data_IF_876150145263
#
_entry.id   IF_876150145263
#
_cell.length_a   1.000
_cell.length_b   1.000
_cell.length_c   1.000
_cell.angle_alpha   90.00
_cell.angle_beta   90.00
_cell.angle_gamma   90.00
#
_symmetry.space_group_name_H-M   'P 1'
#
loop_
_entity.id
_entity.type
_entity.pdbx_description
1 polymer ?
#
# COMPACT_ATOMS: atom_id res chain seq x y z
N UNK A 1 -75.46 4.98 34.17
CA UNK A 1 -74.78 4.47 33.74
C UNK A 1 -73.46 4.75 32.68
N UNK A 2 -72.84 5.66 32.98
CA UNK A 2 -71.81 6.54 32.70
C UNK A 2 -70.88 5.52 31.77
N UNK A 3 -70.67 5.03 30.47
CA UNK A 3 -69.31 4.88 29.76
C UNK A 3 -68.45 6.06 29.47
N UNK A 4 -66.77 6.05 30.23
CA UNK A 4 -66.15 6.58 29.93
C UNK A 4 -65.29 6.29 28.38
N UNK A 5 -65.40 7.38 27.59
CA UNK A 5 -63.81 7.19 26.76
C UNK A 5 -62.60 7.61 26.97
N UNK A 6 -61.54 6.72 26.84
CA UNK A 6 -60.50 7.33 27.12
C UNK A 6 -59.62 7.68 26.03
N UNK A 7 -59.49 8.96 25.68
CA UNK A 7 -58.80 9.26 24.43
C UNK A 7 -57.03 8.83 24.65
N UNK A 8 -56.69 7.90 23.73
CA UNK A 8 -55.50 7.59 23.70
C UNK A 8 -54.53 9.17 22.84
N UNK A 9 -53.46 10.04 23.65
CA UNK A 9 -53.27 10.76 22.90
C UNK A 9 -51.80 9.98 22.71
N UNK A 10 -51.67 10.12 21.07
CA UNK A 10 -50.12 9.57 20.20
C UNK A 10 -49.37 10.66 20.34
N UNK A 11 -48.66 10.76 21.67
CA UNK A 11 -47.23 11.29 21.44
C UNK A 11 -45.78 10.57 20.28
N UNK A 12 -46.19 11.62 19.28
CA UNK A 12 -45.29 11.62 18.00
C UNK A 12 -44.14 12.05 18.67
N UNK A 13 -43.11 11.31 18.83
CA UNK A 13 -41.53 11.42 19.11
C UNK A 13 -41.07 12.05 17.85
N UNK A 14 -40.69 13.08 17.98
CA UNK A 14 -39.11 13.18 16.37
C UNK A 14 -38.22 13.33 16.94
N UNK A 15 -37.97 11.95 16.58
CA UNK A 15 -36.38 11.45 16.76
C UNK A 15 -35.51 12.94 15.66
N UNK A 16 -34.85 13.75 16.74
CA UNK A 16 -33.97 14.16 16.31
C UNK A 16 -33.02 14.04 15.91
N UNK A 17 -32.36 13.14 14.52
CA UNK A 17 -31.26 12.94 13.83
C UNK A 17 -30.13 14.20 14.28
N UNK A 18 -29.26 14.11 14.96
CA UNK A 18 -28.23 14.42 15.47
C UNK A 18 -27.19 14.59 14.21
N UNK A 19 -27.12 15.58 13.72
CA UNK A 19 -26.59 15.52 12.61
C UNK A 19 -24.71 15.38 13.38
N UNK A 20 -24.29 14.37 12.73
CA UNK A 20 -22.82 14.30 13.12
C UNK A 20 -22.20 15.11 12.22
N UNK A 21 -21.31 15.99 12.93
CA UNK A 21 -20.61 17.18 12.42
C UNK A 21 -19.63 16.30 11.59
N UNK A 22 -19.63 16.27 10.34
CA UNK A 22 -18.61 16.48 9.39
C UNK A 22 -17.63 17.33 9.49
N UNK A 23 -15.97 17.12 9.24
CA UNK A 23 -15.07 17.85 9.56
C UNK A 23 -15.34 18.71 7.90
N UNK A 24 -14.58 20.19 8.64
CA UNK A 24 -14.68 21.16 7.62
C UNK A 24 -13.14 20.89 6.77
N UNK A 25 -13.34 21.60 5.45
CA UNK A 25 -12.29 21.64 4.59
C UNK A 25 -10.66 21.95 5.35
N UNK A 26 -10.99 23.15 6.18
CA UNK A 26 -10.39 23.76 6.85
C UNK A 26 -9.13 22.79 7.99
N UNK A 27 -10.36 21.96 8.83
CA UNK A 27 -10.23 21.07 9.77
C UNK A 27 -9.22 20.34 8.92
N UNK A 28 -10.09 19.40 7.43
CA UNK A 28 -9.05 18.64 6.78
C UNK A 28 -7.33 18.59 6.21
N UNK A 29 -7.58 19.90 5.79
CA UNK A 29 -6.22 20.19 5.79
C UNK A 29 -5.37 20.36 6.74
N UNK A 30 -5.99 20.70 7.91
CA UNK A 30 -4.89 20.89 9.27
C UNK A 30 -4.84 19.14 9.59
N UNK A 31 -5.66 18.58 9.73
CA UNK A 31 -5.52 16.94 9.94
C UNK A 31 -4.07 16.63 9.16
N UNK A 32 -4.30 16.57 8.09
CA UNK A 32 -2.91 16.12 6.37
C UNK A 32 -1.98 16.85 6.98
N UNK A 33 -1.86 17.98 7.18
CA UNK A 33 -0.57 18.82 7.60
C UNK A 33 0.32 18.14 8.63
N UNK A 34 -0.47 17.54 9.67
CA UNK A 34 -0.34 17.01 11.03
C UNK A 34 0.14 16.06 11.17
N UNK A 35 -0.90 14.91 10.26
CA UNK A 35 -0.41 13.47 10.40
C UNK A 35 0.82 12.87 9.16
N UNK A 36 1.16 11.78 9.56
CA UNK A 36 1.93 11.21 9.21
C UNK A 36 1.41 10.38 7.76
N UNK A 37 2.00 10.92 6.64
CA UNK A 37 1.71 10.35 4.93
C UNK A 37 2.27 9.41 4.61
N UNK A 38 2.01 8.35 4.23
CA UNK A 38 3.03 6.90 3.91
C UNK A 38 2.60 6.59 2.93
N UNK A 39 2.88 6.61 1.09
CA UNK A 39 2.81 5.83 0.26
C UNK A 39 3.43 4.54 0.33
N UNK A 40 2.91 3.18 0.73
CA UNK A 40 3.18 1.90 0.70
C UNK A 40 4.05 1.42 -0.80
N UNK A 41 3.55 1.62 -1.92
CA UNK A 41 4.28 1.91 -3.00
C UNK A 41 4.19 3.00 -3.93
N UNK A 42 5.33 4.07 -3.94
CA UNK A 42 5.18 5.22 -4.81
C UNK A 42 6.45 5.05 -5.35
N UNK A 43 6.80 5.18 -6.55
CA UNK A 43 7.85 4.98 -7.19
C UNK A 43 8.46 6.61 -7.79
N UNK A 44 9.73 6.69 -8.25
CA UNK A 44 10.19 8.00 -9.01
C UNK A 44 10.57 7.55 -10.89
N UNK A 45 10.35 7.72 -11.60
CA UNK A 45 11.37 7.16 -12.96
C UNK A 45 12.67 7.46 -12.96
N UNK A 46 13.24 8.66 -13.23
CA UNK A 46 14.22 8.98 -13.12
C UNK A 46 14.28 10.32 -12.07
N UNK A 47 14.08 10.39 -10.70
CA UNK A 47 13.80 10.76 -9.56
C UNK A 47 14.54 12.37 -9.64
N UNK A 48 14.37 13.31 -10.83
CA UNK A 48 14.56 14.33 -11.36
C UNK A 48 13.63 15.61 -10.66
N UNK A 49 13.80 16.36 -10.71
CA UNK A 49 13.06 17.59 -10.16
C UNK A 49 11.37 17.30 -9.96
N UNK A 50 11.21 16.69 -10.88
CA UNK A 50 9.59 16.74 -10.87
C UNK A 50 9.48 15.69 -9.72
N UNK A 51 9.88 14.36 -9.69
CA UNK A 51 9.64 13.49 -8.51
C UNK A 51 9.64 14.38 -6.92
N UNK A 52 10.52 15.50 -6.77
CA UNK A 52 10.92 16.05 -5.60
C UNK A 52 9.44 16.93 -5.16
N UNK A 53 9.47 17.79 -6.63
CA UNK A 53 8.08 18.45 -6.51
C UNK A 53 6.99 18.19 -5.56
N UNK A 54 6.57 16.56 -6.35
CA UNK A 54 5.78 15.39 -6.61
C UNK A 54 5.02 15.43 -5.37
N UNK A 55 6.68 14.80 -4.08
CA UNK A 55 7.21 14.70 -2.67
C UNK A 55 6.37 15.04 -2.39
N UNK A 56 6.99 16.79 -2.16
CA UNK A 56 6.75 18.06 -1.40
C UNK A 56 5.53 18.18 -1.71
N UNK A 57 4.95 18.60 -2.60
CA UNK A 57 2.96 19.05 -2.81
C UNK A 57 2.90 17.98 -2.20
N UNK A 58 2.24 16.61 -2.31
CA UNK A 58 1.76 15.38 -1.77
C UNK A 58 1.91 15.53 -0.03
N UNK A 59 3.17 16.14 0.41
CA UNK A 59 2.92 16.10 1.61
C UNK A 59 3.65 14.84 2.11
N UNK A 60 4.37 14.21 1.57
CA UNK A 60 4.79 12.53 1.77
C UNK A 60 5.86 12.55 2.97
N UNK A 61 5.71 12.40 4.15
CA UNK A 61 6.55 11.45 5.15
C UNK A 61 7.09 10.37 5.06
N UNK A 62 6.87 9.47 4.17
CA UNK A 62 7.74 8.26 3.64
C UNK A 62 6.71 7.55 2.79
N UNK A 63 7.79 6.49 2.01
CA UNK A 63 7.40 6.04 0.55
C UNK A 63 7.75 4.82 0.73
N UNK A 64 7.63 3.66 -0.13
CA UNK A 64 8.29 2.75 -0.21
C UNK A 64 8.14 2.52 -2.02
N UNK A 65 10.28 2.79 -2.23
CA UNK A 65 10.57 2.65 -3.26
C UNK A 65 10.78 1.18 -3.78
N UNK A 66 10.68 1.03 -5.02
CA UNK A 66 10.56 0.14 -5.80
C UNK A 66 12.03 -0.27 -6.38
N UNK A 67 12.90 -0.83 -6.42
CA UNK A 67 14.13 -1.21 -7.26
C UNK A 67 14.14 -2.28 -8.01
N UNK A 68 15.39 -2.21 -8.81
CA UNK A 68 15.93 -2.99 -10.14
C UNK A 68 16.38 -4.32 -8.97
N UNK A 69 15.84 -5.38 -9.37
CA UNK A 69 15.90 -6.59 -8.89
C UNK A 69 16.22 -7.83 -9.62
N UNK A 70 16.98 -8.33 -11.05
CA UNK A 70 17.26 -8.61 -12.46
C UNK A 70 18.15 -9.84 -11.19
N UNK A 71 19.08 -9.54 -10.61
CA UNK A 71 20.06 -10.70 -10.33
C UNK A 71 20.52 -9.72 -9.21
N UNK A 72 21.49 -10.45 -8.58
CA UNK A 72 22.08 -9.38 -6.96
C UNK A 72 22.65 -8.45 -7.60
N UNK A 73 23.86 -9.04 -8.31
CA UNK A 73 24.59 -7.63 -8.62
C UNK A 73 24.25 -6.17 -9.15
N UNK A 74 22.68 -6.56 -10.03
CA UNK A 74 22.19 -5.35 -10.30
C UNK A 74 21.09 -5.10 -8.81
N UNK A 75 20.91 -5.73 -8.37
CA UNK A 75 20.45 -4.98 -6.65
C UNK A 75 21.17 -4.47 -5.54
N UNK A 76 22.46 -5.10 -5.36
CA UNK A 76 23.65 -4.45 -4.90
C UNK A 76 23.94 -2.93 -5.90
N UNK A 77 24.17 -2.78 -6.90
CA UNK A 77 24.31 -1.62 -7.66
C UNK A 77 23.01 -0.41 -7.63
N UNK A 78 21.66 -1.11 -7.23
CA UNK A 78 20.80 0.05 -6.98
C UNK A 78 20.88 0.45 -6.01
N UNK A 79 21.38 -0.02 -4.28
CA UNK A 79 21.56 -0.10 -3.37
C UNK A 79 22.75 0.92 -3.04
N UNK A 80 23.84 0.84 -3.59
CA UNK A 80 24.91 2.04 -4.05
C UNK A 80 24.32 3.15 -4.52
N UNK A 81 23.57 3.11 -5.54
CA UNK A 81 23.00 4.43 -6.46
C UNK A 81 21.97 4.80 -5.25
N UNK A 82 21.51 3.92 -4.61
CA UNK A 82 20.04 5.03 -3.84
C UNK A 82 21.04 5.56 -2.59
N UNK A 83 22.31 4.64 -1.85
CA UNK A 83 23.25 5.63 -0.97
C UNK A 83 23.85 6.83 -1.68
N UNK A 84 24.06 6.69 -2.94
CA UNK A 84 24.43 8.01 -3.69
C UNK A 84 23.40 8.93 -3.67
N UNK A 85 22.38 8.64 -4.21
CA UNK A 85 21.10 9.76 -3.92
C UNK A 85 20.68 10.43 -2.71
N UNK A 86 20.85 9.75 -1.64
CA UNK A 86 20.46 9.75 -0.39
C UNK A 86 21.38 11.13 0.22
N UNK A 87 22.50 10.93 -0.09
CA UNK A 87 23.91 11.68 0.14
C UNK A 87 23.83 13.39 -0.79
N UNK A 88 23.38 13.04 -1.64
CA UNK A 88 23.24 14.06 -2.73
C UNK A 88 21.89 15.12 -2.57
N UNK A 89 21.14 14.16 -2.11
CA UNK A 89 19.12 15.28 -1.76
C UNK A 89 19.34 14.86 0.00
N UNK A 90 20.54 15.26 0.57
CA UNK A 90 19.89 14.70 1.94
C UNK A 90 19.06 16.09 2.67
N UNK A 91 18.69 17.05 1.86
CA UNK A 91 18.11 17.97 2.49
C UNK A 91 16.50 17.40 2.34
N UNK A 92 16.26 16.48 1.41
CA UNK A 92 14.75 16.30 0.66
C UNK A 92 14.43 14.89 1.47
N UNK A 93 15.29 13.85 1.28
CA UNK A 93 15.34 12.79 1.15
C UNK A 93 15.83 11.99 2.86
N UNK A 94 15.44 10.65 3.26
CA UNK A 94 16.19 9.97 4.18
C UNK A 94 16.10 8.43 4.00
N UNK A 95 17.22 7.90 4.60
CA UNK A 95 17.07 6.16 4.11
C UNK A 95 16.05 5.83 5.23
N UNK A 96 14.96 5.44 5.35
CA UNK A 96 14.04 4.54 6.23
C UNK A 96 14.80 3.92 6.64
N UNK A 97 15.86 3.50 7.48
CA UNK A 97 16.48 2.25 8.48
C UNK A 97 15.53 1.64 9.36
N UNK A 98 15.04 2.30 10.08
CA UNK A 98 14.31 1.89 11.93
C UNK A 98 13.17 2.77 11.48
N UNK A 99 11.94 2.72 12.33
CA UNK A 99 10.80 3.64 12.33
C UNK A 99 10.93 4.46 12.72
N UNK A 100 11.97 5.43 13.62
CA UNK A 100 12.31 6.72 14.27
C UNK A 100 12.99 7.76 13.24
N UNK A 101 13.15 7.30 11.79
CA UNK A 101 13.42 7.63 10.69
C UNK A 101 11.98 8.51 10.29
N UNK A 102 11.06 8.16 9.88
CA UNK A 102 9.77 8.38 9.40
C UNK A 102 9.23 9.80 10.50
N UNK A 103 9.72 9.64 12.02
CA UNK A 103 9.43 11.14 12.68
C UNK A 103 10.48 11.43 12.45
N UNK A 104 11.81 11.92 12.34
CA UNK A 104 12.83 12.31 11.90
C UNK A 104 12.37 13.17 10.47
N UNK A 105 11.86 12.22 9.81
CA UNK A 105 11.30 13.15 8.07
C UNK A 105 10.32 13.73 8.20
N UNK A 106 9.40 13.64 9.39
CA UNK A 106 8.08 14.52 9.56
C UNK A 106 8.83 15.80 10.25
N UNK A 107 9.78 15.79 11.26
CA UNK A 107 9.63 16.79 11.81
C UNK A 107 10.87 17.67 10.72
N UNK A 108 11.66 17.17 9.99
CA UNK A 108 12.36 18.14 9.18
C UNK A 108 12.11 18.46 7.48
N UNK A 109 10.68 18.15 7.44
CA UNK A 109 10.20 18.55 5.91
C UNK A 109 10.99 17.35 4.76
N UNK A 110 11.48 16.36 5.13
CA UNK A 110 12.18 15.22 4.51
C UNK A 110 11.26 14.04 3.90
N UNK A 111 11.58 13.49 3.39
CA UNK A 111 10.61 12.32 2.65
C UNK A 111 11.69 11.10 3.13
N UNK A 112 11.49 10.29 3.96
CA UNK A 112 11.74 9.08 4.28
C UNK A 112 11.02 7.38 3.07
N UNK A 113 12.71 7.18 2.65
CA UNK A 113 12.08 6.14 1.63
C UNK A 113 12.78 4.76 2.02
N UNK A 114 11.59 3.59 1.87
CA UNK A 114 12.25 2.19 2.64
C UNK A 114 12.62 2.03 1.20
N UNK A 115 13.69 1.14 1.27
CA UNK A 115 14.17 0.26 -0.22
C UNK A 115 13.63 -0.93 0.03
N UNK A 116 12.79 -0.75 -1.48
CA UNK A 116 12.12 -2.77 -1.40
C UNK A 116 12.32 -3.37 -2.73
N UNK A 117 12.59 -4.51 -2.93
CA UNK A 117 12.78 -5.35 -3.54
C UNK A 117 11.30 -6.07 -3.99
N UNK A 118 10.60 -6.15 -5.51
CA UNK A 118 9.61 -6.45 -5.79
C UNK A 118 9.22 -7.54 -5.83
N UNK A 119 10.62 -8.82 -5.76
CA UNK A 119 10.80 -10.22 -6.22
C UNK A 119 11.74 -10.55 -5.57
N UNK A 120 12.14 -11.90 -5.76
CA UNK A 120 13.62 -13.22 -4.89
C UNK A 120 14.43 -13.45 -5.71
N UNK A 121 14.15 -12.61 -7.05
CA UNK A 121 14.77 -13.74 -7.90
C UNK A 121 16.78 -13.39 -7.59
N UNK A 122 16.79 -12.30 -7.10
CA UNK A 122 17.96 -11.70 -6.99
C UNK A 122 19.04 -12.63 -5.76
N UNK A 123 18.10 -13.42 -4.98
CA UNK A 123 19.02 -13.91 -3.59
C UNK A 123 19.51 -15.16 -4.28
N UNK A 124 19.29 -15.80 -5.93
CA UNK A 124 20.52 -16.36 -6.29
C UNK A 124 20.41 -18.00 -6.11
N UNK A 125 19.32 -18.43 -4.86
CA UNK A 125 18.82 -19.46 -3.88
C UNK A 125 19.80 -19.46 -2.95
N UNK A 126 20.29 -18.07 -2.36
CA UNK A 126 21.32 -18.13 -1.58
C UNK A 126 20.58 -17.19 -0.20
N UNK A 127 20.08 -17.92 1.28
CA UNK A 127 19.02 -16.87 1.93
C UNK A 127 19.97 -15.88 2.75
N UNK A 128 21.07 -16.47 2.67
CA UNK A 128 21.94 -15.10 3.13
C UNK A 128 22.17 -13.89 2.65
N UNK A 129 21.68 -13.58 1.24
CA UNK A 129 21.87 -12.66 0.36
C UNK A 129 20.81 -11.41 0.93
N UNK A 130 19.75 -12.16 1.73
CA UNK A 130 18.83 -11.20 2.31
C UNK A 130 19.64 -10.05 3.31
N UNK A 131 20.62 -11.06 4.42
CA UNK A 131 21.12 -10.22 5.34
C UNK A 131 22.57 -9.07 4.47
N UNK A 132 22.76 -9.69 3.61
CA UNK A 132 23.85 -8.60 2.57
C UNK A 132 23.19 -7.46 2.49
N UNK A 133 22.11 -8.13 1.66
CA UNK A 133 21.11 -6.88 1.02
C UNK A 133 20.53 -5.66 2.22
N UNK A 134 20.03 -6.30 3.39
CA UNK A 134 19.92 -5.74 4.40
C UNK A 134 20.81 -4.81 4.97
N UNK A 135 22.47 -5.02 5.13
CA UNK A 135 23.13 -4.46 5.70
C UNK A 135 23.64 -3.13 4.52
N UNK A 136 23.02 -3.45 3.03
CA UNK A 136 22.94 -2.24 2.05
C UNK A 136 21.83 -1.55 2.42
N UNK A 137 21.23 -1.63 2.95
CA UNK A 137 19.91 -0.58 3.16
C UNK A 137 18.19 -1.06 3.08
N UNK A 138 18.29 -2.18 2.75
CA UNK A 138 16.78 -3.28 1.83
C UNK A 138 16.47 -3.10 3.28
N UNK A 139 15.05 -2.67 3.48
CA UNK A 139 14.17 -3.01 4.91
C UNK A 139 13.08 -3.55 4.19
N UNK A 140 12.24 -3.70 3.26
CA UNK A 140 11.20 -4.23 2.46
C UNK A 140 11.41 -5.12 1.34
N UNK A 141 10.94 -6.34 1.54
CA UNK A 141 10.89 -7.47 0.40
C UNK A 141 9.80 -8.41 -0.15
N UNK A 142 9.76 -8.67 -1.07
CA UNK A 142 8.41 -9.02 -1.67
C UNK A 142 8.82 -10.24 -2.26
N UNK A 143 7.85 -11.48 -1.90
CA UNK A 143 9.14 -12.73 -2.24
C UNK A 143 8.61 -13.24 -3.42
N UNK A 144 7.65 -13.25 -4.03
CA UNK A 144 7.42 -13.13 -5.58
C UNK A 144 6.96 -12.28 -6.13
N UNK A 145 7.13 -12.10 -7.67
CA UNK A 145 6.00 -11.38 -8.86
C UNK A 145 4.73 -11.71 -9.33
N UNK A 146 4.92 -11.71 -10.19
CA UNK A 146 3.68 -12.18 -10.84
C UNK A 146 3.54 -13.91 -11.19
N UNK A 147 4.68 -14.45 -11.74
CA UNK A 147 5.26 -15.68 -11.58
C UNK A 147 5.92 -16.55 -10.80
N UNK A 148 6.33 -17.80 -10.68
CA UNK A 148 6.81 -18.52 -9.80
C UNK A 148 8.52 -18.48 -9.66
N UNK A 149 8.78 -18.15 -8.85
CA UNK A 149 10.57 -18.41 -8.41
C UNK A 149 10.85 -19.22 -7.45
N UNK A 150 11.59 -19.03 -6.93
CA UNK A 150 12.35 -19.92 -6.45
C UNK A 150 12.01 -20.24 -4.92
N UNK A 151 11.02 -18.68 -3.96
CA UNK A 151 10.57 -18.70 -3.20
C UNK A 151 9.01 -19.55 -3.08
N UNK A 152 8.50 -18.96 -4.44
CA UNK A 152 6.77 -19.97 -4.39
C UNK A 152 6.31 -19.02 -5.49
N UNK A 153 4.88 -19.56 -5.76
CA UNK A 153 4.23 -18.77 -6.89
C UNK A 153 3.36 -17.44 -6.54
N UNK A 154 4.07 -16.96 -7.66
CA UNK A 154 3.22 -15.69 -8.22
C UNK A 154 1.83 -15.41 -8.13
N UNK A 155 0.84 -14.34 -8.34
CA UNK A 155 -0.10 -14.25 -8.53
C UNK A 155 -0.66 -14.65 -10.05
N UNK A 156 -0.02 -14.66 -11.19
CA UNK A 156 -0.36 -15.07 -12.68
C UNK A 156 -0.08 -16.41 -12.81
N UNK A 157 0.95 -17.24 -11.60
CA UNK A 157 1.30 -18.75 -11.83
C UNK A 157 -0.10 -19.31 -11.58
N UNK A 158 0.45 -20.78 -12.51
CA UNK A 158 -1.12 -21.69 -13.08
C UNK A 158 -1.84 -22.63 -11.74
N UNK A 159 -0.27 -22.92 -11.00
CA UNK A 159 -0.25 -24.25 -9.72
C UNK A 159 -0.75 -23.45 -8.30
N UNK A 160 -0.60 -22.42 -7.87
CA UNK A 160 -0.84 -21.74 -6.71
C UNK A 160 -0.37 -22.41 -5.59
N UNK A 161 1.10 -23.55 -5.57
CA UNK A 161 1.52 -24.23 -4.94
C UNK A 161 1.52 -23.50 -3.54
N UNK A 162 1.85 -22.54 -3.52
CA UNK A 162 2.48 -21.61 -1.82
C UNK A 162 3.89 -21.55 -1.76
N UNK A 163 4.70 -21.21 -1.07
CA UNK A 163 5.87 -21.46 -0.69
C UNK A 163 7.06 -22.63 -0.62
N UNK A 164 7.77 -22.46 -1.20
CA UNK A 164 9.06 -23.71 -1.23
C UNK A 164 9.55 -24.07 0.31
N UNK A 165 10.24 -24.67 0.40
CA UNK A 165 11.33 -25.03 1.85
C UNK A 165 12.28 -24.38 1.71
N UNK A 166 12.66 -23.40 0.41
CA UNK A 166 13.53 -22.41 0.57
C UNK A 166 13.01 -21.01 0.81
N UNK A 167 11.50 -20.71 0.62
CA UNK A 167 10.59 -19.49 0.51
C UNK A 167 10.70 -19.31 1.85
N UNK A 168 10.18 -20.71 3.01
CA UNK A 168 10.18 -20.54 4.08
C UNK A 168 11.50 -20.05 4.99
N UNK A 169 12.67 -20.41 4.43
CA UNK A 169 13.87 -20.29 5.07
C UNK A 169 13.82 -18.52 4.63
N UNK A 170 13.71 -17.85 3.37
CA UNK A 170 14.03 -16.93 3.59
C UNK A 170 13.30 -16.24 4.00
N UNK A 171 11.82 -16.46 4.80
CA UNK A 171 11.29 -15.58 5.55
C UNK A 171 11.73 -15.65 7.23
N UNK A 172 12.27 -16.52 7.24
CA UNK A 172 12.56 -16.65 8.74
C UNK A 172 13.89 -15.79 8.64
N UNK A 173 15.16 -15.72 7.51
CA UNK A 173 15.81 -15.16 7.42
C UNK A 173 15.74 -13.30 7.54
N UNK A 174 13.98 -13.16 7.30
CA UNK A 174 14.31 -11.30 6.84
C UNK A 174 13.54 -11.28 8.32
N UNK A 175 13.07 -11.98 8.61
CA UNK A 175 12.61 -11.91 10.47
C UNK A 175 13.76 -11.92 11.49
N UNK A 176 14.68 -12.49 11.07
CA UNK A 176 15.39 -12.36 11.89
C UNK A 176 16.45 -11.35 11.75
N UNK A 177 16.69 -10.60 10.48
CA UNK A 177 17.70 -9.30 10.05
C UNK A 177 16.72 -8.09 9.98
N UNK A 178 15.32 -8.34 10.44
CA UNK A 178 14.65 -7.09 10.27
C UNK A 178 14.26 -6.11 8.94
N UNK A 179 13.89 -7.68 7.83
CA UNK A 179 13.38 -7.15 7.18
C UNK A 179 12.21 -7.40 6.79
N UNK A 180 11.09 -6.13 6.17
CA UNK A 180 9.55 -6.98 6.29
C UNK A 180 8.92 -7.41 5.23
N UNK A 181 8.47 -8.49 5.23
CA UNK A 181 7.83 -9.45 4.03
C UNK A 181 6.52 -9.15 3.72
N UNK A 182 6.29 -8.58 2.23
CA UNK A 182 5.85 -7.99 1.50
C UNK A 182 4.92 -9.44 0.69
N UNK A 183 4.09 -8.99 0.46
CA UNK A 183 3.41 -10.56 0.04
C UNK A 183 2.31 -9.95 -1.29
N UNK A 184 2.24 -8.68 -1.55
CA UNK A 184 1.46 -7.95 -2.58
C UNK A 184 1.14 -8.75 -3.74
N UNK A 185 2.27 -9.17 -4.58
CA UNK A 185 2.28 -9.98 -5.91
C UNK A 185 1.96 -11.72 -5.94
N UNK A 186 2.18 -11.95 -4.40
CA UNK A 186 2.17 -13.19 -4.02
C UNK A 186 0.74 -13.87 -4.38
N UNK A 187 1.33 -15.20 -5.01
CA UNK A 187 -0.76 -15.96 -4.96
C UNK A 187 -0.96 -16.54 -3.82
N UNK A 188 -2.05 -17.04 -3.64
CA UNK A 188 -3.29 -16.88 -2.70
C UNK A 188 -2.81 -17.99 -1.61
N UNK A 189 -1.92 -19.38 -2.05
CA UNK A 189 -1.53 -20.05 -1.24
C UNK A 189 0.53 -19.29 -0.47
N UNK A 190 0.99 -18.83 -1.66
CA UNK A 190 2.44 -18.14 -1.00
C UNK A 190 1.79 -17.55 0.05
N UNK A 191 0.60 -16.81 -0.48
CA UNK A 191 0.55 -15.42 0.66
C UNK A 191 0.09 -15.97 2.24
N UNK A 192 -0.86 -17.01 2.03
CA UNK A 192 -1.40 -17.67 2.74
C UNK A 192 0.13 -18.45 4.03
N UNK A 193 0.81 -18.97 3.04
CA UNK A 193 2.47 -19.26 4.05
C UNK A 193 2.92 -18.31 4.44
N UNK A 194 2.98 -17.31 3.54
CA UNK A 194 4.08 -16.12 4.01
C UNK A 194 3.45 -15.79 5.34
N UNK A 195 2.22 -15.63 5.52
CA UNK A 195 1.46 -15.34 6.68
C UNK A 195 1.96 -16.07 7.91
N UNK A 196 1.98 -17.39 7.78
CA UNK A 196 1.52 -18.91 8.49
C UNK A 196 2.82 -18.84 9.16
N UNK A 197 3.76 -18.97 8.38
CA UNK A 197 5.61 -19.24 8.74
C UNK A 197 6.28 -17.71 8.98
N UNK A 198 6.05 -16.67 8.86
CA UNK A 198 6.54 -15.54 9.48
C UNK A 198 6.29 -15.14 10.64
N UNK A 199 7.52 -14.61 11.81
CA UNK A 199 7.08 -14.67 13.17
C UNK A 199 7.07 -13.46 13.86
N UNK A 200 7.26 -12.47 12.32
CA UNK A 200 6.76 -10.87 12.81
C UNK A 200 5.89 -11.11 12.01
N UNK A 201 5.10 -9.70 11.84
CA UNK A 201 3.61 -9.05 11.12
C UNK A 201 4.31 -8.90 9.63
N UNK A 202 3.42 -9.38 8.73
CA UNK A 202 3.58 -9.03 7.29
C UNK A 202 3.12 -7.95 6.28
N UNK A 203 3.12 -7.56 5.72
CA UNK A 203 2.46 -6.74 4.91
C UNK A 203 1.87 -6.96 3.56
N UNK A 204 0.80 -6.80 3.12
CA UNK A 204 0.69 -6.18 1.53
C UNK A 204 0.77 -5.14 1.30
N UNK A 205 1.73 -4.88 0.79
CA UNK A 205 2.10 -3.48 0.70
C UNK A 205 1.10 -2.98 -0.48
N UNK A 206 0.20 -3.23 -1.43
CA UNK A 206 -0.22 -2.91 -2.37
C UNK A 206 -0.95 -3.66 -3.21
N UNK A 207 -2.44 -3.73 -2.85
CA UNK A 207 -3.25 -4.89 -3.40
C UNK A 207 -4.75 -4.38 -3.06
N UNK A 208 -5.61 -5.16 -3.59
CA UNK A 208 -6.86 -5.13 -3.51
C UNK A 208 -7.88 -6.09 -3.03
N UNK A 209 -8.95 -5.66 -2.56
CA UNK A 209 -10.29 -7.08 -2.14
C UNK A 209 -10.48 -7.63 -3.59
N UNK A 210 -10.20 -9.05 -3.04
CA UNK A 210 -10.95 -10.10 -4.12
C UNK A 210 -12.87 -10.05 -4.11
N UNK A 211 -13.44 -9.59 -3.16
CA UNK A 211 -14.72 -10.09 -2.45
C UNK A 211 -15.21 -8.51 -3.55
N UNK A 212 -14.52 -7.52 -4.21
CA UNK A 212 -14.80 -6.33 -4.82
C UNK A 212 -14.42 -6.27 -6.21
N UNK A 213 -13.71 -7.44 -6.30
CA UNK A 213 -13.27 -7.35 -8.25
C UNK A 213 -12.30 -8.60 -8.08
N UNK A 214 -12.21 -9.67 -9.09
CA UNK A 214 -11.76 -10.93 -9.49
C UNK A 214 -10.88 -10.20 -10.46
N UNK A 215 -9.95 -10.54 -9.92
CA UNK A 215 -8.42 -9.61 -10.66
C UNK A 215 -7.12 -11.19 -9.91
N UNK A 216 -6.19 -11.10 -10.86
CA UNK A 216 -5.44 -12.18 -10.25
C UNK A 216 -4.36 -11.51 -9.20
N UNK A 217 -3.91 -10.13 -8.82
CA UNK A 217 -4.07 -9.25 -8.10
C UNK A 217 -4.55 -9.49 -6.61
N UNK A 218 -5.44 -9.50 -6.56
CA UNK A 218 -6.57 -9.27 -5.78
C UNK A 218 -6.09 -10.07 -4.40
N UNK A 219 -6.49 -10.26 -3.19
CA UNK A 219 -6.38 -10.64 -2.23
C UNK A 219 -7.71 -10.98 -1.40
N UNK A 220 -7.66 -12.26 -1.21
CA UNK A 220 -8.78 -13.01 -1.06
C UNK A 220 -9.19 -12.43 0.64
N UNK A 221 -10.67 -12.57 0.80
CA UNK A 221 -10.85 -11.89 2.22
C UNK A 221 -10.25 -12.58 3.52
N UNK A 222 -10.14 -14.04 3.24
CA UNK A 222 -9.25 -15.35 4.04
C UNK A 222 -7.69 -14.56 4.70
N UNK A 223 -7.40 -13.89 3.17
CA UNK A 223 -5.44 -13.63 3.27
C UNK A 223 -5.52 -12.60 4.02
N UNK A 224 -7.03 -11.49 3.87
CA UNK A 224 -7.19 -9.88 4.52
C UNK A 224 -7.04 -10.56 6.12
N UNK A 225 -8.06 -10.91 5.91
CA UNK A 225 -8.16 -11.31 7.87
C UNK A 225 -6.86 -11.95 8.13
N UNK A 226 -6.52 -13.02 7.96
CA UNK A 226 -5.18 -13.88 8.35
C UNK A 226 -4.09 -12.69 8.55
N UNK A 227 -3.59 -11.97 7.69
CA UNK A 227 -2.66 -10.77 7.44
C UNK A 227 -2.77 -9.50 9.03
N UNK A 228 -4.21 -9.69 9.24
CA UNK A 228 -4.83 -8.67 10.62
C UNK A 228 -4.08 -9.93 11.68
N UNK A 229 -5.11 -10.37 11.77
CA UNK A 229 -4.53 -11.60 12.91
C UNK A 229 -2.90 -11.66 13.19
N UNK A 230 -2.14 -11.88 12.19
CA UNK A 230 -0.75 -11.66 12.64
C UNK A 230 -0.06 -10.15 12.46
N UNK A 231 -1.29 -9.39 12.47
CA UNK A 231 -0.96 -8.11 13.32
C UNK A 231 -0.27 -7.24 11.79
N UNK A 232 -0.15 -7.75 10.51
CA UNK A 232 0.11 -6.83 9.71
C UNK A 232 -0.87 -5.72 9.00
N UNK A 233 -0.30 -5.29 7.88
CA UNK A 233 -1.11 -4.05 7.50
C UNK A 233 -1.40 -4.61 5.90
N UNK A 234 -2.57 -3.77 5.40
CA UNK A 234 -3.10 -4.37 3.94
C UNK A 234 -3.28 -2.88 3.38
N UNK A 235 -1.96 -2.75 2.39
CA UNK A 235 -2.48 -1.59 1.34
C UNK A 235 -2.85 -1.43 0.19
N UNK A 236 -4.21 -0.76 0.19
CA UNK A 236 -5.07 -0.82 -1.03
C UNK A 236 -4.28 0.31 -2.10
N UNK A 237 -4.03 -0.38 -3.39
CA UNK A 237 -3.70 -0.05 -4.42
C UNK A 237 -4.67 1.21 -5.70
N UNK A 238 -4.23 1.89 -5.81
CA UNK A 238 -5.40 3.00 -6.61
C UNK A 238 -4.77 2.52 -8.60
N UNK A 239 -4.65 1.78 -8.62
CA UNK A 239 -4.61 1.78 -10.08
C UNK A 239 -6.42 1.17 -10.62
N UNK A 240 -6.37 2.15 -11.44
CA UNK A 240 -7.74 1.92 -12.30
C UNK A 240 -8.73 1.04 -12.30
N UNK A 241 -7.67 -0.20 -12.94
CA UNK A 241 -8.02 -1.62 -13.35
C UNK A 241 -8.16 -2.32 -12.95
N UNK A 242 -7.28 -2.29 -11.15
CA UNK A 242 -7.25 -3.10 -10.26
C UNK A 242 -8.90 -3.15 -9.34
N UNK A 243 -9.25 -1.76 -9.12
CA UNK A 243 -10.09 -1.62 -8.46
C UNK A 243 -11.53 -1.18 -8.94
N UNK A 244 -12.10 -0.92 -9.87
CA UNK A 244 -12.93 -0.79 -10.64
C UNK A 244 -13.70 -2.12 -10.76
N UNK A 245 -15.21 -1.53 -10.82
CA UNK A 245 -16.29 -2.78 -11.06
C UNK A 245 -16.05 -3.49 -12.34
N UNK A 246 -15.86 -2.87 -13.42
CA UNK A 246 -15.40 -3.73 -14.26
C UNK A 246 -14.64 -3.14 -15.34
N UNK A 247 -14.02 -4.27 -15.89
CA UNK A 247 -12.62 -3.73 -16.91
C UNK A 247 -12.64 -2.46 -18.07
N UNK A 248 -14.19 -2.23 -18.22
CA UNK A 248 -14.62 -1.17 -19.32
C UNK A 248 -15.37 0.02 -18.52
N UNK A 249 -15.58 -0.18 -17.24
CA UNK A 249 -16.34 0.88 -16.66
C UNK A 249 -15.46 1.96 -16.11
N UNK A 250 -16.25 3.23 -16.39
CA UNK A 250 -15.61 4.43 -15.46
C UNK A 250 -15.37 4.29 -13.82
N UNK A 251 -13.89 4.02 -13.62
CA UNK A 251 -13.41 4.09 -12.14
C UNK A 251 -12.95 5.32 -11.76
N UNK A 252 -13.86 5.35 -10.13
CA UNK A 252 -13.75 6.96 -9.38
C UNK A 252 -12.66 6.51 -8.39
N UNK A 253 -12.36 7.57 -7.47
CA UNK A 253 -12.06 7.50 -6.43
C UNK A 253 -13.05 6.70 -5.52
N UNK A 254 -14.36 6.99 -5.34
CA UNK A 254 -15.33 6.30 -4.61
C UNK A 254 -14.89 4.52 -4.84
N UNK A 255 -14.63 4.17 -5.44
CA UNK A 255 -14.80 2.73 -5.77
C UNK A 255 -13.11 2.31 -4.73
N UNK A 256 -12.05 3.24 -4.77
CA UNK A 256 -11.50 3.19 -4.13
C UNK A 256 -11.19 3.53 -2.09
N UNK A 257 -11.90 4.08 -1.92
CA UNK A 257 -12.97 4.12 -0.83
C UNK A 257 -13.66 2.77 -0.36
N UNK A 258 -14.32 2.15 -1.33
CA UNK A 258 -15.02 0.65 -0.90
C UNK A 258 -14.40 -0.09 -1.05
N UNK A 259 -13.15 -0.48 -1.91
CA UNK A 259 -11.97 -0.89 -1.48
C UNK A 259 -11.18 -0.79 -0.24
N UNK A 260 -11.09 0.07 0.55
CA UNK A 260 -10.33 0.77 1.88
C UNK A 260 -11.43 0.08 3.35
N UNK A 261 -12.85 0.30 2.60
CA UNK A 261 -13.66 0.30 3.34
C UNK A 261 -14.11 -1.15 3.71
N UNK A 262 -14.21 -1.72 2.40
CA UNK A 262 -14.07 -3.48 2.49
C UNK A 262 -13.12 -4.30 3.17
N UNK A 263 -12.18 -3.75 3.45
CA UNK A 263 -10.64 -4.41 3.95
C UNK A 263 -11.26 -3.91 5.12
N UNK A 264 -11.38 -2.85 5.56
CA UNK A 264 -11.45 -2.72 7.47
C UNK A 264 -12.62 -3.42 7.56
N UNK A 265 -13.77 -3.46 6.82
CA UNK A 265 -15.19 -4.31 7.86
C UNK A 265 -14.28 -5.78 8.01
N UNK A 266 -13.03 -6.35 7.16
CA UNK A 266 -12.39 -7.79 7.31
C UNK A 266 -11.23 -7.72 8.52
N UNK A 267 -10.70 -6.19 8.50
CA UNK A 267 -9.51 -6.29 9.58
C UNK A 267 -9.51 -5.54 10.46
N UNK A 268 -10.19 -4.43 10.41
CA UNK A 268 -10.33 -3.42 11.13
C UNK A 268 -9.52 -2.43 11.01
N UNK A 269 -9.75 -0.73 10.90
CA UNK A 269 -8.41 0.08 10.91
C UNK A 269 -7.11 0.00 11.15
N UNK A 270 -7.10 -0.36 12.20
CA UNK A 270 -5.63 -0.79 12.07
C UNK A 270 -4.65 -1.84 11.55
N UNK A 271 -5.43 -1.96 10.45
CA UNK A 271 -4.67 -3.07 9.37
C UNK A 271 -4.62 -2.65 8.26
N UNK A 272 -5.14 -1.37 7.68
CA UNK A 272 -5.24 -1.26 6.57
C UNK A 272 -4.73 0.24 5.87
N UNK A 273 -3.88 0.13 5.20
CA UNK A 273 -3.06 1.81 4.90
C UNK A 273 -3.23 1.83 3.46
N UNK A 274 -2.96 2.85 3.16
CA UNK A 274 -2.75 3.88 1.52
C UNK A 274 -1.49 3.40 1.15
N UNK A 275 -1.94 2.60 -0.12
CA UNK A 275 -0.59 2.51 -1.35
C UNK A 275 -1.34 3.30 -3.03
N UNK A 276 -0.30 3.38 -3.44
CA UNK A 276 -1.17 3.94 -4.77
C UNK A 276 -0.09 2.85 -6.10
N UNK A 277 0.88 2.59 -5.72
CA UNK A 277 1.43 2.20 -6.88
C UNK A 277 1.48 3.12 -8.34
N UNK A 278 1.84 4.58 -7.53
CA UNK A 278 1.76 5.80 -8.74
C UNK A 278 3.00 6.14 -8.18
N UNK A 279 3.98 7.30 -9.25
CA UNK A 279 4.74 7.95 -8.89
C UNK A 279 4.15 8.98 -8.33
N UNK A 280 4.45 10.02 -7.40
CA UNK A 280 3.92 11.21 -6.72
C UNK A 280 3.81 12.42 -7.43
N UNK A 281 4.20 12.78 -8.74
CA UNK A 281 3.83 13.68 -9.43
C UNK A 281 2.28 13.07 -10.36
N UNK A 282 2.08 11.75 -9.92
CA UNK A 282 1.14 11.33 -11.35
C UNK A 282 1.85 10.23 -11.94
N UNK A 283 1.03 9.80 -13.03
CA UNK A 283 1.43 9.11 -14.36
C UNK A 283 1.01 9.97 -15.32
N UNK A 284 -0.06 10.83 -15.38
CA UNK A 284 0.03 11.68 -16.84
C UNK A 284 0.63 12.31 -16.89
N UNK A 285 1.53 13.14 -15.89
CA UNK A 285 2.39 13.91 -16.57
C UNK A 285 3.90 13.56 -16.86
N UNK A 286 4.11 11.94 -16.64
CA UNK A 286 5.34 11.67 -17.50
C UNK A 286 5.65 10.78 -18.59
N UNK A 287 4.24 10.03 -18.11
CA UNK A 287 4.17 8.62 -19.18
C UNK A 287 2.84 8.99 -20.63
N UNK A 288 3.28 8.85 -21.35
CA UNK A 288 2.66 8.28 -22.46
C UNK A 288 1.70 6.95 -22.81
N UNK A 289 1.10 6.55 -23.45
CA UNK A 289 0.19 5.50 -23.79
C UNK A 289 1.20 4.30 -24.41
N UNK A 290 2.17 5.06 -25.05
CA UNK A 290 3.55 4.13 -25.80
C UNK A 290 4.55 3.92 -25.06
N UNK A 291 4.75 4.83 -23.93
CA UNK A 291 5.45 4.08 -22.98
C UNK A 291 5.10 3.66 -21.63
N UNK A 292 3.80 3.73 -21.57
CA UNK A 292 3.16 2.61 -20.26
C UNK A 292 2.63 1.74 -19.97
N UNK A 293 1.68 1.55 -21.59
CA UNK A 293 0.55 1.06 -22.04
C UNK A 293 1.51 -0.57 -22.55
N UNK A 294 1.63 0.02 -23.86
CA UNK A 294 2.23 -1.12 -25.06
C UNK A 294 3.36 -2.01 -24.29
N UNK A 295 4.28 -1.33 -23.82
CA UNK A 295 5.62 -2.50 -22.92
C UNK A 295 4.67 -3.69 -21.92
N UNK A 296 3.96 -2.90 -21.31
CA UNK A 296 2.89 -3.73 -20.45
C UNK A 296 2.23 -4.82 -20.93
N UNK A 297 1.83 -4.46 -22.15
CA UNK A 297 0.66 -5.96 -22.91
C UNK A 297 1.57 -7.00 -23.55
N UNK A 298 2.84 -6.69 -23.69
CA UNK A 298 3.93 -7.30 -23.74
C UNK A 298 4.45 -8.61 -22.74
N UNK A 299 4.36 -7.71 -21.37
CA UNK A 299 5.11 -8.77 -20.22
C UNK A 299 3.71 -8.91 -19.47
N UNK A 300 2.49 -8.37 -19.37
CA UNK A 300 1.34 -9.59 -18.50
C UNK A 300 0.40 -10.33 -19.78
N UNK A 301 -0.15 -11.17 -18.99
CA UNK A 301 -1.27 -11.95 -19.75
C UNK A 301 -2.25 -11.13 -19.86
N UNK A 302 -3.18 -11.54 -20.65
CA UNK A 302 -4.54 -10.42 -20.61
C UNK A 302 -5.44 -11.02 -19.43
N UNK A 303 -5.40 -12.08 -18.57
CA UNK A 303 -5.83 -11.95 -17.33
C UNK A 303 -5.49 -11.04 -16.20
N UNK A 304 -4.44 -9.78 -16.73
CA UNK A 304 -3.61 -8.72 -15.96
C UNK A 304 -4.92 -7.41 -16.00
N UNK A 305 -5.46 -7.43 -17.35
CA UNK A 305 -6.97 -6.74 -17.57
C UNK A 305 -5.84 -5.17 -17.74
N UNK A 306 -5.06 -5.32 -17.64
CA UNK A 306 -4.12 -3.67 -17.84
C UNK A 306 -5.01 -2.60 -19.21
N UNK A 307 -5.04 -1.72 -18.67
CA UNK A 307 -5.36 -0.47 -19.15
C UNK A 307 -4.87 0.85 -19.46
N UNK A 308 -5.27 1.31 -20.33
CA UNK A 308 -4.82 3.13 -20.72
C UNK A 308 -6.21 3.84 -20.52
N UNK A 309 -6.42 4.92 -19.85
CA UNK A 309 -5.36 5.35 -18.74
C UNK A 309 -5.00 4.42 -17.60
N UNK A 310 -4.28 3.68 -16.69
CA UNK A 310 -4.41 3.05 -15.54
C UNK A 310 -4.78 4.32 -14.53
N UNK A 311 -5.03 5.45 -14.35
CA UNK A 311 -4.98 6.38 -13.06
C UNK A 311 -6.57 6.21 -13.08
N UNK A 312 -6.92 6.97 -11.89
CA UNK A 312 -8.34 7.49 -11.27
C UNK A 312 -7.96 8.95 -11.64
N UNK A 313 -8.78 9.99 -12.54
CA UNK A 313 -8.15 10.97 -13.03
C UNK A 313 -8.00 12.05 -11.07
N UNK A 314 -8.79 11.44 -10.06
CA UNK A 314 -8.52 12.26 -8.82
C UNK A 314 -7.37 12.11 -8.14
N UNK A 315 -7.09 10.53 -8.29
CA UNK A 315 -5.89 9.84 -7.51
C UNK A 315 -4.52 10.45 -8.58
N UNK A 316 -4.55 10.86 -9.86
CA UNK A 316 -3.46 10.96 -10.71
C UNK A 316 -2.67 12.14 -10.28
N UNK A 317 -2.60 12.96 -9.24
CA UNK A 317 -2.06 14.03 -8.63
C UNK A 317 -1.42 14.12 -7.32
N UNK A 318 -0.29 15.13 -6.88
CA UNK A 318 0.03 15.07 -5.48
C UNK A 318 -1.41 15.33 -4.49
N UNK A 319 -2.12 15.88 -4.67
CA UNK A 319 -3.33 15.98 -3.87
C UNK A 319 -3.97 14.45 -3.66
N UNK A 320 -3.63 13.55 -4.42
CA UNK A 320 -4.41 12.34 -4.44
C UNK A 320 -5.24 11.77 -2.70
N UNK A 321 -4.24 11.83 -1.55
CA UNK A 321 -4.80 11.60 -1.11
C UNK A 321 -5.56 12.56 0.29
N UNK A 322 -5.24 13.84 -0.19
CA UNK A 322 -6.38 14.82 0.18
C UNK A 322 -7.53 14.77 -0.35
N UNK A 323 -7.56 14.17 -1.78
CA UNK A 323 -8.96 14.13 -2.14
C UNK A 323 -10.05 13.17 -1.43
N UNK A 324 -9.24 11.99 -1.64
CA UNK A 324 -9.49 11.18 -0.60
C UNK A 324 -10.35 11.08 0.64
N UNK A 325 -9.18 11.55 1.36
CA UNK A 325 -10.10 12.12 2.81
C UNK A 325 -11.28 13.30 2.68
N UNK A 326 -11.51 14.24 1.71
CA UNK A 326 -12.69 14.53 1.39
C UNK A 326 -13.84 13.71 1.03
N UNK A 327 -13.73 12.68 0.40
CA UNK A 327 -14.61 11.38 0.49
C UNK A 327 -15.06 10.45 1.62
N UNK A 328 -13.95 9.95 2.48
CA UNK A 328 -13.90 9.51 3.94
C UNK A 328 -14.63 10.62 4.63
N UNK A 329 -14.37 11.67 4.83
CA UNK A 329 -15.11 12.64 5.63
C UNK A 329 -16.93 12.94 5.39
N UNK A 330 -16.80 12.38 4.00
CA UNK A 330 -18.58 12.52 3.51
C UNK A 330 -19.39 11.07 3.81
N UNK A 331 -18.02 10.38 4.24
CA UNK A 331 -19.03 8.76 4.55
C UNK A 331 -19.20 8.91 5.99
N UNK A 332 -18.54 9.81 6.55
CA UNK A 332 -18.48 9.98 8.12
C UNK A 332 -17.39 9.17 8.94
N UNK A 333 -16.37 9.36 8.01
CA UNK A 333 -14.89 9.16 9.24
C UNK A 333 -14.23 9.58 10.29
N UNK A 334 -13.98 9.60 11.72
CA UNK A 334 -13.26 9.76 12.42
C UNK A 334 -11.94 10.63 12.27
N UNK A 335 -11.14 11.46 12.70
CA UNK A 335 -9.66 11.68 12.58
C UNK A 335 -8.89 11.05 12.62
N UNK A 336 -9.23 10.57 13.87
CA UNK A 336 -8.42 9.32 14.54
C UNK A 336 -8.26 7.92 13.39
N UNK A 337 -9.71 7.42 12.63
CA UNK A 337 -8.98 6.48 11.22
C UNK A 337 -8.78 7.13 10.47
N UNK A 338 -8.98 8.12 10.23
CA UNK A 338 -7.74 8.50 8.87
C UNK A 338 -6.52 8.91 9.47
N UNK A 339 -6.02 9.33 10.25
CA UNK A 339 -4.67 8.87 11.28
C UNK A 339 -4.03 7.89 10.51
N UNK A 340 -4.78 6.53 11.53
CA UNK A 340 -4.27 5.29 10.83
C UNK A 340 -4.04 5.11 9.53
N UNK A 341 -5.57 5.25 8.85
CA UNK A 341 -5.10 4.86 7.05
C UNK A 341 -3.91 5.78 6.61
N UNK A 342 -3.66 7.10 7.32
CA UNK A 342 -2.41 8.01 6.18
C UNK A 342 -1.42 7.74 6.27
N UNK A 343 -1.14 6.75 7.73
CA UNK A 343 0.34 6.12 8.35
C UNK A 343 0.62 6.06 9.24
N UNK A 344 -0.02 6.00 10.38
CA UNK A 344 0.11 5.06 11.41
C UNK A 344 0.52 3.71 11.69
N UNK A 345 -0.79 2.89 10.35
CA UNK A 345 -0.72 1.84 10.50
C UNK A 345 0.78 1.41 9.91
N UNK A 346 1.47 2.09 8.99
CA UNK A 346 2.81 1.75 8.27
C UNK A 346 3.74 1.91 9.33
N UNK A 347 4.03 2.98 10.35
CA UNK A 347 4.57 3.29 11.46
C UNK A 347 4.66 2.24 12.48
N UNK A 348 3.35 1.71 12.89
CA UNK A 348 3.49 0.33 13.83
C UNK A 348 4.41 -0.52 12.92
N UNK A 349 3.89 -0.70 11.55
CA UNK A 349 4.41 -2.53 11.03
C UNK A 349 5.86 -2.51 10.79
N UNK A 350 6.44 -1.30 11.01
CA UNK A 350 7.96 -0.95 10.79
C UNK A 350 8.47 -0.74 11.72
N UNK A 351 8.12 -0.04 12.72
CA UNK A 351 8.09 -0.53 14.23
C UNK A 351 8.09 -1.93 14.75
N UNK A 352 7.64 -2.60 14.33
CA UNK A 352 7.39 -4.26 14.82
C UNK A 352 8.12 -4.92 13.94
N UNK A 353 8.56 -4.96 12.69
CA UNK A 353 9.71 -5.28 11.54
C UNK A 353 10.95 -5.18 11.44
N UNK A 354 11.01 -3.50 11.08
CA UNK A 354 12.53 -3.40 10.92
C UNK A 354 12.92 -2.12 11.96
N UNK A 355 12.59 -2.41 13.22
CA UNK A 355 13.06 -1.67 14.64
C UNK A 355 12.94 -0.01 14.37
#
# INVERSE_FOLDING_TARGET
MTTRRESIQIMAGAAAMAAIPGISIGASNDLYHRSVIIDALCFGKDWDESVFKGLKEAGYTGIIESLDRRDLQTAIDELIKWRKRFAQHEDKLIPALVAADFELAKQSGRTAVVMNFQNATMLEGDADNVEALHALGMRCFQLTYNYRNLLGDGCLERTNAGLSEFGVEVVERMNEVGVMVDLSHCGGQTTLDGIAFSGKPVAMTHTMCKGLREHPRAKSDQAIRACAEKGGVTGIAALGYFIGPDPGGDTTIEHYADHIEHAISLAGHEHVALATDFPPQGISPWATKEEWYEPRLKVFKPSYEVRWPPWIPELDTPDRFRNLIKVLDRRGWSEPNLELLLGQNWMRIFGETIG
#
